data_IF_835899836100
#
_entry.id   IF_835899836100
#
_cell.length_a   1.000
_cell.length_b   1.000
_cell.length_c   1.000
_cell.angle_alpha   90.00
_cell.angle_beta   90.00
_cell.angle_gamma   90.00
#
_symmetry.space_group_name_H-M   'P 1'
#
loop_
_entity.id
_entity.type
_entity.pdbx_description
1 polymer ?
#
# COMPACT_ATOMS: atom_id res chain seq x y z
N UNK A 1 -1.71 11.11 -10.19
CA UNK A 1 -3.11 10.52 -10.24
C UNK A 1 -3.26 10.55 -8.92
N UNK A 2 -4.93 11.15 -8.44
CA UNK A 2 -4.85 11.50 -7.03
C UNK A 2 -5.07 9.64 -6.45
N UNK A 3 -4.75 9.57 -4.90
CA UNK A 3 -4.32 8.26 -4.67
C UNK A 3 -5.38 7.40 -4.58
N UNK A 4 -6.63 8.27 -4.37
CA UNK A 4 -7.83 7.61 -4.13
C UNK A 4 -8.31 6.86 -5.24
N UNK A 5 -7.88 7.76 -6.87
CA UNK A 5 -8.03 6.89 -8.45
C UNK A 5 -7.48 5.25 -8.30
N UNK A 6 -6.07 5.40 -7.76
CA UNK A 6 -5.32 4.24 -7.55
C UNK A 6 -5.99 3.23 -6.72
N UNK A 7 -6.90 3.35 -5.94
CA UNK A 7 -6.74 2.98 -4.80
C UNK A 7 -8.35 2.08 -4.84
N UNK A 8 -9.61 3.12 -6.18
CA UNK A 8 -10.77 2.32 -6.50
C UNK A 8 -9.74 1.26 -7.41
N UNK A 9 -9.22 1.92 -8.24
CA UNK A 9 -8.81 1.07 -9.82
C UNK A 9 -8.02 -0.31 -9.05
N UNK A 10 -7.34 -0.54 -8.35
CA UNK A 10 -7.04 -1.72 -7.60
C UNK A 10 -8.24 -2.30 -7.12
N UNK A 11 -9.36 -2.01 -6.29
CA UNK A 11 -10.48 -2.66 -5.86
C UNK A 11 -11.31 -3.36 -6.89
N UNK A 12 -11.21 -1.99 -8.19
CA UNK A 12 -11.99 -2.77 -9.55
C UNK A 12 -11.54 -4.12 -9.91
N UNK A 13 -10.42 -3.65 -9.94
CA UNK A 13 -9.42 -5.41 -10.78
C UNK A 13 -9.67 -6.20 -9.80
N UNK A 14 -9.59 -6.66 -8.48
CA UNK A 14 -9.47 -7.60 -7.75
C UNK A 14 -10.40 -6.89 -6.08
N UNK A 15 -11.30 -7.24 -6.49
CA UNK A 15 -12.51 -7.18 -5.59
C UNK A 15 -12.35 -7.65 -4.47
N UNK A 16 -11.79 -8.63 -4.30
CA UNK A 16 -11.16 -9.51 -3.00
C UNK A 16 -9.81 -9.62 -2.27
N UNK A 17 -9.16 -8.25 -2.45
CA UNK A 17 -7.65 -7.34 -2.63
C UNK A 17 -8.59 -6.34 -1.19
N UNK A 18 -7.73 -6.34 0.12
CA UNK A 18 -8.06 -5.44 1.20
C UNK A 18 -7.23 -4.45 0.80
N UNK A 19 -7.62 -3.25 1.11
CA UNK A 19 -6.55 -2.27 1.09
C UNK A 19 -6.86 -1.26 1.66
N UNK A 20 -5.82 -1.04 2.93
CA UNK A 20 -5.58 0.09 3.84
C UNK A 20 -4.40 1.09 3.43
N UNK A 21 -4.99 2.25 3.45
CA UNK A 21 -4.40 3.37 3.55
C UNK A 21 -4.44 4.31 4.25
N UNK A 22 -3.32 5.22 4.49
CA UNK A 22 -2.99 6.15 5.22
C UNK A 22 -1.94 7.25 5.49
N UNK A 23 -2.01 8.12 5.46
CA UNK A 23 -1.19 8.98 5.84
C UNK A 23 -0.71 9.66 7.25
N UNK A 24 0.56 9.55 7.78
CA UNK A 24 1.46 9.94 9.41
C UNK A 24 2.18 11.22 8.75
N UNK A 25 1.79 12.20 9.92
CA UNK A 25 2.30 13.10 9.90
C UNK A 25 3.69 12.55 11.04
N UNK A 26 5.18 13.59 10.77
CA UNK A 26 5.40 13.23 11.92
C UNK A 26 5.54 13.85 13.07
N UNK A 27 5.69 12.62 14.29
CA UNK A 27 5.06 12.93 15.44
C UNK A 27 6.88 12.60 16.25
N UNK A 28 6.76 14.17 16.82
CA UNK A 28 8.14 13.64 17.84
C UNK A 28 9.67 13.13 17.52
N UNK A 29 9.96 13.10 15.86
CA UNK A 29 10.74 12.23 16.01
C UNK A 29 11.21 11.01 15.76
N UNK A 30 10.18 9.91 16.28
CA UNK A 30 9.74 8.71 16.82
C UNK A 30 9.51 7.66 15.47
N UNK A 31 8.44 8.40 14.43
CA UNK A 31 7.85 8.08 13.56
C UNK A 31 7.95 8.55 12.50
N UNK A 32 8.63 7.86 11.01
CA UNK A 32 8.45 8.66 9.61
C UNK A 32 7.05 8.98 8.99
N UNK A 33 7.44 10.68 8.59
CA UNK A 33 6.30 10.93 8.03
C UNK A 33 6.21 10.17 6.80
N UNK A 34 5.15 9.84 5.93
CA UNK A 34 4.80 8.97 4.99
C UNK A 34 3.01 9.20 4.50
N UNK A 35 3.26 8.52 3.34
CA UNK A 35 1.97 8.21 3.43
C UNK A 35 1.98 6.41 3.10
N UNK A 36 1.24 5.33 3.77
CA UNK A 36 1.34 4.02 3.26
C UNK A 36 0.06 3.92 2.94
N UNK A 37 0.45 2.28 2.30
CA UNK A 37 -0.61 1.76 1.63
C UNK A 37 -0.20 0.11 2.24
N UNK A 38 -1.40 -0.80 2.44
CA UNK A 38 -1.02 -2.18 3.34
C UNK A 38 -2.36 -2.68 2.03
N UNK A 39 -1.50 -3.51 1.26
CA UNK A 39 -2.46 -4.62 0.42
C UNK A 39 -2.36 -6.14 1.35
N UNK A 40 -3.71 -6.72 0.99
CA UNK A 40 -3.55 -8.27 1.66
C UNK A 40 -4.19 -8.65 0.37
N UNK A 41 -3.62 -9.36 -0.12
CA UNK A 41 -4.49 -10.47 -1.64
C UNK A 41 -3.31 -11.83 -1.92
N UNK A 42 -3.75 -12.93 -2.37
CA UNK A 42 -3.45 -14.25 -2.84
C UNK A 42 -2.19 -13.91 -3.88
N UNK A 43 -2.92 -12.46 -4.93
CA UNK A 43 -1.72 -12.05 -5.62
C UNK A 43 -2.02 -10.63 -6.39
N UNK A 44 -0.83 -10.18 -7.07
CA UNK A 44 -0.80 -8.87 -6.78
C UNK A 44 -0.76 -8.25 -8.89
N UNK A 45 -1.32 -8.02 -9.19
CA UNK A 45 -1.15 -7.73 -10.61
C UNK A 45 -0.05 -6.75 -11.17
N UNK A 46 1.13 -7.11 -12.06
CA UNK A 46 2.27 -6.20 -12.66
C UNK A 46 1.73 -4.88 -12.67
N UNK A 47 0.41 -4.56 -13.68
CA UNK A 47 -0.33 -3.27 -13.45
C UNK A 47 -0.41 -2.43 -12.30
N UNK A 48 -1.06 -2.81 -11.66
CA UNK A 48 -1.54 -2.47 -9.82
C UNK A 48 0.06 -1.96 -8.87
N UNK A 49 1.11 -3.25 -9.57
CA UNK A 49 2.34 -2.68 -8.81
C UNK A 49 3.32 -1.86 -9.20
N UNK A 50 2.70 -1.62 -10.62
CA UNK A 50 3.79 -0.64 -11.03
C UNK A 50 2.85 0.68 -10.96
N UNK A 51 1.83 0.81 -11.21
CA UNK A 51 0.87 1.98 -10.94
C UNK A 51 1.67 2.99 -9.30
N UNK A 52 1.94 1.75 -8.24
CA UNK A 52 2.25 2.42 -7.04
C UNK A 52 3.57 2.61 -7.29
N UNK A 53 4.31 1.84 -7.72
CA UNK A 53 6.18 2.32 -7.70
C UNK A 53 6.17 3.73 -8.91
N UNK A 54 5.09 3.59 -9.49
CA UNK A 54 5.34 4.82 -10.70
C UNK A 54 4.58 5.86 -9.70
N UNK A 55 3.54 6.14 -8.98
CA UNK A 55 3.34 7.01 -7.74
C UNK A 55 4.39 7.28 -6.40
N UNK A 56 5.56 6.65 -6.50
CA UNK A 56 6.72 7.20 -5.56
C UNK A 56 6.50 5.93 -4.57
N UNK A 57 5.61 4.87 -4.44
CA UNK A 57 5.40 3.77 -3.05
C UNK A 57 6.52 3.10 -3.71
N UNK A 58 7.31 2.47 -2.33
CA UNK A 58 8.37 1.42 -1.91
C UNK A 58 7.53 0.75 -1.79
N UNK A 59 7.70 -0.64 -1.91
CA UNK A 59 7.70 -2.09 -0.74
C UNK A 59 8.72 -1.70 0.22
N UNK A 60 8.17 -1.66 1.48
CA UNK A 60 9.02 -1.89 2.45
C UNK A 60 9.13 -3.61 2.99
N UNK A 61 7.43 -4.28 3.15
CA UNK A 61 8.06 -5.51 3.66
C UNK A 61 7.00 -5.89 2.32
N UNK A 62 6.80 -7.03 2.99
CA UNK A 62 6.13 -8.50 2.33
C UNK A 62 5.92 -9.59 3.27
N UNK A 63 4.75 -10.17 3.67
CA UNK A 63 4.83 -11.19 4.80
C UNK A 63 3.51 -12.02 4.14
N UNK A 64 3.87 -13.33 3.60
CA UNK A 64 2.79 -14.15 3.75
C UNK A 64 1.85 -14.63 5.02
N UNK A 65 0.70 -14.40 5.02
CA UNK A 65 0.17 -14.74 5.95
C UNK A 65 -0.26 -16.27 5.74
N UNK A 66 -0.89 -16.77 6.39
CA UNK A 66 -1.51 -18.37 6.73
C UNK A 66 -2.54 -18.30 7.75
N UNK A 67 -3.77 -17.63 7.26
CA UNK A 67 -5.12 -17.78 7.98
C UNK A 67 -6.22 -19.27 7.62
N UNK A 68 -6.04 -20.39 8.30
CA UNK A 68 -6.99 -21.45 8.33
C UNK A 68 -6.15 -22.01 6.56
N UNK A 69 -7.14 -22.45 6.18
CA UNK A 69 -6.92 -22.88 5.11
C UNK A 69 -6.69 -22.27 3.92
N UNK A 70 -6.75 -20.68 3.99
CA UNK A 70 -6.15 -19.80 2.74
C UNK A 70 -5.25 -19.12 3.38
N UNK A 71 -4.55 -18.94 2.16
CA UNK A 71 -3.00 -18.07 2.12
C UNK A 71 -2.69 -16.94 1.45
N UNK A 72 -2.36 -15.87 2.31
CA UNK A 72 -2.06 -14.33 1.20
C UNK A 72 -0.93 -14.02 1.60
N UNK A 73 -0.56 -12.58 0.66
CA UNK A 73 0.10 -11.90 1.34
C UNK A 73 -0.05 -10.42 1.55
N UNK A 74 0.81 -9.91 2.63
CA UNK A 74 0.26 -8.65 3.39
C UNK A 74 1.55 -7.89 2.77
N UNK A 75 1.16 -6.77 2.03
CA UNK A 75 2.41 -5.65 1.14
C UNK A 75 2.15 -4.82 1.77
N UNK A 76 2.72 -3.94 2.24
CA UNK A 76 3.45 -2.94 2.89
C UNK A 76 4.27 -2.04 2.23
N UNK A 77 3.51 -0.84 1.28
CA UNK A 77 4.33 0.17 0.40
C UNK A 77 4.33 1.45 1.68
N UNK A 78 5.55 2.38 1.23
CA UNK A 78 5.47 3.67 1.70
C UNK A 78 5.92 4.68 0.75
N UNK A 79 5.67 5.63 0.61
CA UNK A 79 6.14 6.84 -0.11
C UNK A 79 6.33 7.84 0.83
N UNK A 80 7.63 8.88 0.82
CA UNK A 80 7.67 10.25 1.93
C UNK A 80 6.79 11.09 1.35
N UNK A 81 6.46 11.69 2.43
CA UNK A 81 5.76 13.37 2.70
C UNK A 81 6.67 14.06 2.98
N UNK A 82 7.04 15.02 1.74
CA UNK A 82 7.91 16.08 2.25
C UNK A 82 6.70 17.27 2.62
N UNK A 83 6.45 17.29 4.30
CA UNK A 83 6.21 18.85 4.96
C UNK A 83 6.94 19.95 4.23
N UNK A 84 6.16 20.74 2.98
CA UNK A 84 7.05 21.89 3.32
C UNK A 84 6.09 22.85 4.24
N UNK A 85 7.52 23.61 5.39
CA UNK A 85 6.71 24.25 6.24
C UNK A 85 7.27 25.58 5.72
#
# INVERSE_FOLDING_TARGET
MEIQDIIFQIIKDNPQMWVRYFKKTQHSGLTSAGEYIELRCGYIGSKTLDNLLNEGFKIETIKTQKINADVYSDVFLRREIIYKH
#
